data_IF_930665713721
#
_entry.id   IF_930665713721
#
_cell.length_a   1.000
_cell.length_b   1.000
_cell.length_c   1.000
_cell.angle_alpha   90.00
_cell.angle_beta   90.00
_cell.angle_gamma   90.00
#
_symmetry.space_group_name_H-M   'P 1'
#
loop_
_entity.id
_entity.type
_entity.pdbx_description
1 polymer ?
#
# COMPACT_ATOMS: atom_id res chain seq x y z
N UNK A 1 88.69 11.53 18.78
CA UNK A 1 87.62 9.73 18.55
C UNK A 1 87.38 9.33 19.27
N UNK A 2 85.64 9.23 18.82
CA UNK A 2 84.75 8.90 19.70
C UNK A 2 83.28 8.27 18.80
N UNK A 3 83.23 7.24 19.02
CA UNK A 3 82.58 6.38 18.02
C UNK A 3 81.00 6.84 17.64
N UNK A 4 80.11 6.31 16.67
CA UNK A 4 79.03 6.59 15.52
C UNK A 4 78.63 5.44 16.80
N UNK A 5 77.04 5.41 17.12
CA UNK A 5 76.10 4.43 17.15
C UNK A 5 74.98 4.78 16.26
N UNK A 6 74.24 3.67 15.76
CA UNK A 6 73.21 4.18 14.98
C UNK A 6 72.01 3.73 15.39
N UNK A 7 71.38 5.22 15.78
CA UNK A 7 69.70 4.41 15.84
C UNK A 7 68.62 3.85 15.28
N UNK A 8 68.27 2.68 15.38
CA UNK A 8 67.76 1.48 14.38
C UNK A 8 65.98 1.87 14.61
N UNK A 9 65.40 1.92 13.37
CA UNK A 9 63.67 2.09 13.45
C UNK A 9 63.03 1.80 14.46
N UNK A 10 62.45 2.80 14.91
CA UNK A 10 61.09 2.45 15.26
C UNK A 10 59.71 3.10 14.11
N UNK A 11 59.76 2.20 13.04
CA UNK A 11 58.74 2.15 12.38
C UNK A 11 58.11 1.13 12.49
N UNK A 12 56.49 1.40 13.48
CA UNK A 12 55.59 -0.29 13.81
C UNK A 12 54.58 0.27 14.94
N UNK A 13 53.83 0.76 14.74
CA UNK A 13 52.47 0.37 15.88
C UNK A 13 51.54 1.50 15.60
N UNK A 14 51.16 1.35 14.09
CA UNK A 14 49.72 2.19 14.19
C UNK A 14 48.43 0.93 13.29
N UNK A 15 48.97 -0.13 13.99
CA UNK A 15 47.90 -1.59 13.47
C UNK A 15 47.17 -2.30 14.53
N UNK A 16 47.47 -1.51 16.10
CA UNK A 16 46.59 -2.47 16.94
C UNK A 16 45.77 -1.92 17.72
N UNK A 17 44.36 -1.44 16.78
CA UNK A 17 43.13 -0.39 17.54
C UNK A 17 42.03 -0.74 16.50
N UNK A 18 42.33 -1.10 15.63
CA UNK A 18 41.25 -1.71 14.88
C UNK A 18 39.83 -1.99 15.57
N UNK A 19 39.08 -1.61 15.68
CA UNK A 19 38.31 -3.05 16.16
C UNK A 19 37.51 -3.76 15.50
N UNK A 20 37.40 -4.93 16.61
CA UNK A 20 37.10 -5.97 15.78
C UNK A 20 35.73 -5.92 14.97
N UNK A 21 35.59 -6.32 13.81
CA UNK A 21 34.83 -6.40 12.89
C UNK A 21 33.16 -7.08 13.04
N UNK A 22 33.64 -7.91 14.29
CA UNK A 22 32.50 -8.43 14.89
C UNK A 22 31.67 -7.25 15.34
N UNK A 23 32.08 -6.91 16.37
CA UNK A 23 32.13 -5.68 17.51
C UNK A 23 31.22 -4.28 16.36
N UNK A 24 32.12 -4.04 15.74
CA UNK A 24 31.84 -3.09 14.58
C UNK A 24 29.63 -4.03 14.23
N UNK A 25 29.97 -4.59 13.43
CA UNK A 25 28.95 -5.30 13.07
C UNK A 25 27.47 -5.61 14.31
N UNK A 26 27.84 -5.70 15.38
CA UNK A 26 26.85 -6.09 16.38
C UNK A 26 26.39 -4.27 16.63
N UNK A 27 27.02 -3.53 16.91
CA UNK A 27 26.69 -2.01 17.29
C UNK A 27 26.29 -1.66 16.16
N UNK A 28 26.29 -1.20 14.83
CA UNK A 28 25.61 -1.23 13.73
C UNK A 28 24.78 -2.01 13.79
N UNK A 29 23.98 -3.16 13.53
CA UNK A 29 23.12 -4.15 14.04
C UNK A 29 21.84 -3.32 15.16
N UNK A 30 22.76 -3.10 16.28
CA UNK A 30 21.86 -2.70 17.52
C UNK A 30 21.84 -1.11 17.22
N UNK A 31 22.15 -0.53 16.45
CA UNK A 31 22.17 1.46 16.28
C UNK A 31 20.59 0.96 15.14
N UNK A 32 20.90 -0.06 13.91
CA UNK A 32 19.80 -0.27 12.97
C UNK A 32 18.21 -0.50 13.58
N UNK A 33 18.64 -1.41 14.96
CA UNK A 33 17.50 -1.74 15.00
C UNK A 33 16.86 -0.88 15.93
N UNK A 34 17.34 -0.11 16.65
CA UNK A 34 16.75 0.90 17.37
C UNK A 34 16.34 1.76 16.61
N UNK A 35 16.51 2.18 15.35
CA UNK A 35 16.03 2.85 14.62
C UNK A 35 14.87 2.38 13.67
N UNK A 36 14.38 1.22 13.14
CA UNK A 36 13.66 0.56 12.84
C UNK A 36 12.39 0.86 12.94
N UNK A 37 11.13 1.68 12.69
CA UNK A 37 10.08 1.89 13.32
C UNK A 37 9.22 0.72 13.81
N UNK A 38 8.61 0.83 14.89
CA UNK A 38 7.20 -0.09 15.55
C UNK A 38 6.40 0.64 15.67
N UNK A 39 5.06 -0.52 15.89
CA UNK A 39 3.94 0.05 16.17
C UNK A 39 3.35 0.70 17.18
N UNK A 40 2.94 1.44 17.50
CA UNK A 40 2.69 2.70 18.51
C UNK A 40 1.78 1.62 19.69
N UNK A 41 2.00 2.12 20.80
CA UNK A 41 1.17 1.56 22.06
C UNK A 41 -0.15 2.25 22.23
N UNK A 42 0.03 3.22 21.78
CA UNK A 42 -1.10 4.00 22.13
C UNK A 42 -2.58 3.94 20.57
N UNK A 43 -2.17 3.13 19.98
CA UNK A 43 -3.06 3.14 18.84
C UNK A 43 -3.39 3.97 17.59
N UNK A 44 -4.68 4.22 17.70
CA UNK A 44 -5.06 5.40 16.57
C UNK A 44 -5.18 6.38 17.42
N UNK A 45 -5.14 6.22 18.45
CA UNK A 45 -5.16 7.34 19.73
C UNK A 45 -4.30 8.36 19.58
N UNK A 46 -2.92 7.77 19.59
CA UNK A 46 -1.59 9.17 18.63
C UNK A 46 -2.03 9.69 17.51
N UNK A 47 -2.30 8.70 16.38
CA UNK A 47 -2.91 9.17 15.28
C UNK A 47 -3.62 10.70 15.36
N UNK A 48 -4.72 10.01 15.92
CA UNK A 48 -6.22 11.07 15.87
C UNK A 48 -5.97 12.22 16.66
N UNK A 49 -4.64 12.24 17.80
CA UNK A 49 -4.25 13.64 18.12
C UNK A 49 -4.00 14.68 17.68
N UNK A 50 -3.46 14.06 16.23
CA UNK A 50 -3.17 15.15 15.10
C UNK A 50 -4.32 15.02 13.91
N UNK A 51 -4.22 13.87 13.54
CA UNK A 51 -5.28 13.25 12.29
C UNK A 51 -7.04 13.65 12.88
N UNK A 52 -7.47 14.18 13.65
CA UNK A 52 -8.63 14.86 14.40
C UNK A 52 -9.71 14.55 13.75
N UNK A 53 -9.60 14.87 12.31
CA UNK A 53 -10.80 15.20 11.00
C UNK A 53 -11.50 14.01 11.11
N UNK A 54 -12.95 14.22 11.22
CA UNK A 54 -14.18 13.65 10.76
C UNK A 54 -13.88 12.47 9.76
N UNK A 55 -13.25 12.85 8.57
CA UNK A 55 -12.99 12.28 7.30
C UNK A 55 -11.90 11.26 7.84
N UNK A 56 -10.76 11.31 8.93
CA UNK A 56 -10.52 10.35 9.37
C UNK A 56 -10.92 9.18 9.94
N UNK A 57 -11.73 9.85 10.60
CA UNK A 57 -12.22 8.89 12.09
C UNK A 57 -13.66 7.86 11.48
N UNK A 58 -14.04 8.50 10.02
CA UNK A 58 -14.76 7.62 9.63
C UNK A 58 -14.79 6.30 8.94
N UNK A 59 -13.89 6.00 9.19
CA UNK A 59 -13.10 4.19 9.01
C UNK A 59 -13.63 3.44 10.32
N UNK A 60 -13.83 4.01 11.24
CA UNK A 60 -14.08 3.85 12.37
C UNK A 60 -15.61 2.87 12.13
N UNK A 61 -16.01 3.52 11.51
CA UNK A 61 -17.48 2.94 11.12
C UNK A 61 -17.91 1.91 9.75
N UNK A 62 -16.29 1.66 9.31
CA UNK A 62 -16.51 1.13 8.02
C UNK A 62 -16.00 -0.23 7.97
N UNK A 63 -16.29 -1.30 7.45
CA UNK A 63 -15.61 -2.83 7.58
C UNK A 63 -14.25 -2.75 7.79
N UNK A 64 -13.62 -1.94 7.45
CA UNK A 64 -12.27 -1.82 8.02
C UNK A 64 -12.07 -1.72 9.57
N UNK A 65 -12.92 -1.04 9.53
CA UNK A 65 -12.83 -0.55 10.96
C UNK A 65 -13.60 -0.89 12.41
N UNK A 66 -13.89 -2.44 12.29
CA UNK A 66 -14.75 -3.44 12.79
C UNK A 66 -13.10 -3.70 13.82
N UNK A 67 -12.93 -3.30 15.21
CA UNK A 67 -11.91 -4.03 16.34
C UNK A 67 -12.43 -5.35 16.58
N UNK A 68 -13.03 -5.55 16.97
CA UNK A 68 -14.13 -7.32 17.38
C UNK A 68 -14.16 -8.15 16.34
N UNK A 69 -14.04 -7.70 14.90
CA UNK A 69 -13.21 -8.76 14.48
C UNK A 69 -11.64 -9.02 13.68
N UNK A 70 -10.95 -10.17 14.34
CA UNK A 70 -9.76 -9.88 13.66
C UNK A 70 -9.23 -9.90 13.15
N UNK A 71 -10.24 -9.99 11.64
CA UNK A 71 -9.45 -10.48 10.18
C UNK A 71 -9.96 -8.56 9.45
N UNK A 72 -9.68 -7.53 10.34
CA UNK A 72 -9.97 -6.11 10.33
C UNK A 72 -8.60 -5.65 10.79
N UNK A 73 -8.00 -4.51 9.60
CA UNK A 73 -7.17 -3.25 9.93
C UNK A 73 -6.92 -3.27 11.75
N UNK A 74 -8.16 -2.83 11.88
CA UNK A 74 -8.52 -2.47 13.04
C UNK A 74 -8.32 -3.45 14.50
N UNK A 75 -8.44 -4.80 14.15
CA UNK A 75 -8.21 -5.63 15.41
C UNK A 75 -7.01 -5.82 15.21
N UNK A 76 -5.74 -5.23 14.29
CA UNK A 76 -4.83 -5.90 14.34
C UNK A 76 -3.71 -4.49 14.85
N UNK A 77 -3.31 -3.42 13.90
CA UNK A 77 -2.60 -2.57 14.25
C UNK A 77 -3.20 -1.31 13.91
N UNK A 78 -4.82 -0.94 13.73
CA UNK A 78 -5.66 -0.11 13.51
C UNK A 78 -5.25 1.14 12.28
N UNK A 79 -4.86 2.17 12.10
CA UNK A 79 -4.33 2.84 11.56
C UNK A 79 -3.06 2.72 10.61
N UNK A 80 -2.05 1.80 11.80
CA UNK A 80 -0.69 1.15 10.81
C UNK A 80 -0.92 -0.07 10.01
N UNK A 81 -2.19 -0.76 10.38
CA UNK A 81 -2.07 -2.04 9.49
C UNK A 81 -1.89 -1.37 7.56
N UNK A 82 -2.33 -0.08 7.77
CA UNK A 82 -2.34 0.47 6.39
C UNK A 82 -1.58 1.40 5.95
N UNK A 83 -1.23 2.07 7.36
CA UNK A 83 -0.73 3.60 7.10
C UNK A 83 1.23 3.20 7.03
N UNK A 84 1.16 2.26 7.87
CA UNK A 84 2.90 1.33 8.58
C UNK A 84 2.75 1.98 9.91
N UNK A 85 4.51 1.68 10.23
CA UNK A 85 4.37 1.62 11.46
C UNK A 85 4.82 3.27 12.21
N UNK A 86 4.23 3.97 12.74
CA UNK A 86 4.19 5.56 13.34
C UNK A 86 5.23 5.55 14.23
N UNK A 87 6.04 4.66 15.33
CA UNK A 87 7.13 5.53 16.51
C UNK A 87 7.96 6.79 15.82
N UNK A 88 8.29 6.45 14.75
CA UNK A 88 9.43 7.49 14.57
C UNK A 88 8.19 8.50 13.88
N UNK A 89 7.27 8.70 13.20
CA UNK A 89 6.84 9.72 12.74
C UNK A 89 5.80 10.59 14.09
N UNK A 90 5.19 9.74 15.02
CA UNK A 90 4.65 10.59 16.10
C UNK A 90 5.71 11.07 16.85
N UNK A 91 6.88 11.08 16.58
CA UNK A 91 7.97 11.57 17.51
C UNK A 91 8.60 13.00 17.84
N UNK A 92 8.77 13.50 18.90
CA UNK A 92 8.74 14.82 19.14
C UNK A 92 10.33 15.34 18.16
N UNK A 93 11.06 14.44 17.57
CA UNK A 93 12.00 14.60 16.60
C UNK A 93 12.35 15.67 16.10
N UNK A 94 10.97 15.66 15.36
CA UNK A 94 10.92 16.34 14.09
C UNK A 94 10.17 17.79 14.60
N UNK A 95 9.81 17.92 15.89
CA UNK A 95 8.87 19.26 15.98
C UNK A 95 7.39 19.02 15.76
N UNK A 96 6.98 17.93 16.17
CA UNK A 96 5.60 17.31 15.74
C UNK A 96 5.13 17.62 14.26
N UNK A 97 5.68 17.73 13.21
CA UNK A 97 5.10 17.40 11.74
C UNK A 97 4.99 16.61 11.33
N UNK A 98 5.36 15.10 11.99
CA UNK A 98 5.40 13.81 11.35
C UNK A 98 6.11 13.54 10.28
N UNK A 99 7.02 12.69 10.67
CA UNK A 99 8.60 12.63 9.79
C UNK A 99 9.15 11.49 10.16
N UNK A 100 9.49 10.15 9.17
CA UNK A 100 8.96 10.12 7.72
C UNK A 100 7.53 10.11 7.62
N UNK A 101 6.98 10.15 6.06
CA UNK A 101 5.59 10.41 6.12
C UNK A 101 5.33 8.79 6.21
N UNK A 102 4.32 8.46 6.98
CA UNK A 102 3.46 7.37 6.46
C UNK A 102 3.29 6.97 5.05
N UNK A 103 2.40 5.52 4.73
CA UNK A 103 1.75 5.48 3.51
C UNK A 103 0.63 6.45 3.11
N UNK A 104 0.79 7.03 1.94
CA UNK A 104 0.18 8.09 2.13
C UNK A 104 -0.85 7.80 0.53
N UNK A 105 -2.02 7.13 0.52
CA UNK A 105 -3.25 6.65 -0.71
C UNK A 105 -3.07 7.84 -1.75
N UNK A 106 -3.39 7.69 -2.57
CA UNK A 106 -3.82 8.34 -3.80
C UNK A 106 -2.94 8.98 -4.41
N UNK A 107 -2.80 10.05 -5.45
CA UNK A 107 -1.84 10.65 -6.46
C UNK A 107 -1.38 12.25 -6.08
N UNK A 108 -2.12 12.50 -4.27
CA UNK A 108 -0.98 14.00 -4.01
C UNK A 108 -0.15 13.50 -4.14
N UNK A 109 0.72 14.89 -3.91
CA UNK A 109 2.16 15.84 -3.58
C UNK A 109 2.29 14.58 -1.84
N UNK A 110 3.35 13.31 -2.05
CA UNK A 110 3.94 13.18 -0.90
C UNK A 110 3.01 11.71 -0.79
N UNK A 111 2.51 11.37 -1.73
CA UNK A 111 2.00 9.91 -1.55
C UNK A 111 3.03 8.79 -2.10
N UNK A 112 2.67 7.95 -0.79
CA UNK A 112 3.76 6.77 -1.62
C UNK A 112 4.04 6.15 -2.86
N UNK A 113 4.85 5.51 -3.07
CA UNK A 113 5.17 4.47 -4.48
C UNK A 113 4.08 4.00 -4.51
N UNK A 114 3.32 3.81 -5.62
CA UNK A 114 2.11 3.18 -6.32
C UNK A 114 2.33 1.49 -5.78
N UNK A 115 3.82 0.58 -5.68
CA UNK A 115 3.74 -0.43 -5.11
C UNK A 115 3.21 -0.46 -3.76
N UNK A 116 4.07 0.30 -3.62
CA UNK A 116 3.80 0.18 -1.26
C UNK A 116 2.06 0.54 -0.97
N UNK A 117 1.68 1.48 -2.00
CA UNK A 117 0.04 1.40 -1.74
C UNK A 117 -0.77 0.59 -2.55
N UNK A 118 -0.27 -0.34 -3.23
CA UNK A 118 -0.88 -1.47 -3.66
C UNK A 118 -0.87 -2.78 -2.68
N UNK A 119 0.43 -3.12 -2.30
CA UNK A 119 1.08 -3.86 -1.04
C UNK A 119 -0.12 -3.84 0.29
N UNK A 120 -0.06 -2.65 1.17
CA UNK A 120 -0.71 -2.19 1.73
C UNK A 120 -2.41 -2.55 1.89
N UNK A 121 -2.92 -2.99 0.71
CA UNK A 121 -3.54 -3.55 0.17
C UNK A 121 -3.43 -4.98 0.06
N UNK A 122 -3.25 -5.58 -0.77
CA UNK A 122 -2.62 -6.71 -1.05
C UNK A 122 -1.85 -8.14 0.03
N UNK A 123 -1.58 -7.02 1.12
CA UNK A 123 -1.14 -8.00 2.60
C UNK A 123 -1.84 -8.50 2.85
N UNK A 124 -3.37 -8.12 2.99
CA UNK A 124 -4.27 -8.96 2.94
C UNK A 124 -5.58 -9.77 2.19
N UNK A 125 -5.85 -8.90 0.69
CA UNK A 125 -6.74 -9.10 -0.18
C UNK A 125 -5.87 -10.02 -0.84
N UNK A 126 -4.63 -10.10 -1.37
CA UNK A 126 -3.95 -11.11 -2.06
C UNK A 126 -4.47 -12.30 -2.49
N UNK A 127 -4.74 -13.02 -1.56
CA UNK A 127 -5.50 -14.53 -1.55
C UNK A 127 -6.40 -14.77 -0.24
N UNK A 128 -6.75 -16.14 -0.13
CA UNK A 128 -7.64 -16.30 1.21
C UNK A 128 -6.93 -16.66 2.26
N UNK A 129 -5.43 -16.24 2.58
CA UNK A 129 -4.60 -16.81 3.73
C UNK A 129 -5.04 -16.06 4.69
N UNK A 130 -5.44 -14.80 4.73
CA UNK A 130 -5.80 -14.12 6.04
C UNK A 130 -6.99 -14.41 6.03
N UNK A 131 -8.08 -15.36 5.18
CA UNK A 131 -9.08 -15.45 5.60
C UNK A 131 -10.77 -14.26 5.00
N UNK A 132 -10.05 -13.47 4.15
CA UNK A 132 -10.80 -12.68 3.32
C UNK A 132 -10.68 -12.90 1.97
N UNK A 133 -11.78 -12.36 1.26
CA UNK A 133 -12.12 -12.88 -0.44
C UNK A 133 -11.15 -11.98 -0.97
N UNK A 134 -10.24 -12.72 -1.41
CA UNK A 134 -8.97 -12.11 -2.67
C UNK A 134 -9.65 -11.82 -3.84
N UNK A 135 -8.84 -10.59 -4.01
CA UNK A 135 -8.73 -9.53 -5.02
C UNK A 135 -7.66 -9.74 -5.79
N UNK A 136 -7.66 -10.95 -7.09
CA UNK A 136 -6.77 -10.96 -7.80
C UNK A 136 -6.23 -9.66 -9.02
N UNK A 137 -6.39 -8.36 -8.59
CA UNK A 137 -6.06 -7.29 -9.47
C UNK A 137 -4.48 -7.29 -9.74
N UNK A 138 -3.59 -7.93 -9.55
CA UNK A 138 -2.36 -8.32 -10.43
C UNK A 138 -2.69 -8.83 -11.87
N UNK A 139 -1.79 -7.84 -12.70
CA UNK A 139 -2.07 -8.20 -14.05
C UNK A 139 -2.97 -7.88 -14.69
N UNK A 140 -4.16 -7.44 -14.04
CA UNK A 140 -5.43 -6.26 -15.24
C UNK A 140 -5.06 -5.84 -15.94
N UNK A 141 -6.22 -5.04 -16.43
CA UNK A 141 -5.85 -4.20 -17.01
C UNK A 141 -5.57 -2.18 -16.45
N UNK A 142 -6.67 -2.68 -15.53
CA UNK A 142 -6.52 -1.33 -14.52
C UNK A 142 -5.23 -1.39 -13.51
N UNK A 143 -4.81 -2.39 -13.33
CA UNK A 143 -3.09 -2.63 -12.74
C UNK A 143 -2.10 -2.25 -13.69
N UNK A 144 -2.05 -2.82 -15.02
CA UNK A 144 -1.11 -2.34 -15.80
C UNK A 144 -1.02 -0.42 -16.28
N UNK A 145 -2.00 -0.31 -16.36
CA UNK A 145 -2.49 1.06 -16.60
C UNK A 145 -2.17 2.20 -14.85
N UNK A 146 -1.56 1.29 -14.19
CA UNK A 146 -0.80 2.29 -13.05
C UNK A 146 -2.17 2.72 -12.48
N UNK A 147 -3.06 2.02 -11.98
CA UNK A 147 -4.34 2.38 -11.32
C UNK A 147 -4.09 1.90 -9.88
N UNK A 148 -4.63 2.89 -8.60
CA UNK A 148 -4.36 2.78 -7.47
C UNK A 148 -5.60 2.00 -6.85
N UNK A 149 -5.75 1.25 -5.82
CA UNK A 149 -7.30 1.15 -4.94
C UNK A 149 -7.52 1.84 -4.82
N UNK A 150 -7.36 3.15 -4.35
CA UNK A 150 -7.55 4.47 -3.57
C UNK A 150 -8.26 4.99 -4.89
N UNK A 151 -8.12 4.62 -6.15
CA UNK A 151 -8.48 5.82 -7.37
C UNK A 151 -10.01 5.27 -7.11
N UNK A 152 -11.07 3.97 -6.80
CA UNK A 152 -11.91 3.53 -7.06
C UNK A 152 -12.80 3.42 -5.57
N UNK A 153 -11.91 2.78 -4.54
CA UNK A 153 -12.35 2.64 -3.28
C UNK A 153 -11.97 3.65 -2.26
N UNK A 154 -13.23 4.34 -1.42
CA UNK A 154 -12.77 5.18 0.02
C UNK A 154 -12.68 4.48 1.07
N UNK A 155 -11.65 4.26 1.86
CA UNK A 155 -11.98 3.60 2.68
C UNK A 155 -12.17 4.55 3.87
N UNK A 156 -11.81 5.48 4.41
CA UNK A 156 -11.75 6.93 4.68
C UNK A 156 -13.43 7.48 4.96
N UNK A 157 -14.43 6.64 4.93
CA UNK A 157 -15.50 6.09 5.18
C UNK A 157 -16.23 5.35 5.19
N UNK A 158 -17.82 5.59 6.21
CA UNK A 158 -18.61 4.51 6.27
C UNK A 158 -18.80 3.31 5.57
N UNK A 159 -19.39 3.95 4.45
CA UNK A 159 -19.51 2.62 3.34
C UNK A 159 -18.64 3.84 2.05
N UNK A 160 -18.17 2.59 1.56
CA UNK A 160 -17.37 3.21 0.42
C UNK A 160 -18.50 3.37 -1.18
N UNK A 161 -17.86 4.67 -1.52
CA UNK A 161 -18.79 4.93 -2.62
C UNK A 161 -18.86 3.92 -3.91
N UNK A 162 -17.76 3.48 -4.18
CA UNK A 162 -17.89 2.41 -5.56
C UNK A 162 -18.66 1.02 -5.03
N UNK A 163 -18.91 0.48 -3.86
CA UNK A 163 -19.88 -0.62 -3.44
C UNK A 163 -21.59 -0.05 -3.61
N UNK A 164 -21.87 1.54 -4.01
CA UNK A 164 -23.20 1.47 -4.04
C UNK A 164 -23.31 1.79 -5.43
N UNK A 165 -23.99 0.54 -5.84
CA UNK A 165 -24.62 0.64 -7.24
C UNK A 165 -24.90 1.62 -8.29
N UNK A 166 -25.20 2.75 -7.61
CA UNK A 166 -25.93 3.94 -8.35
C UNK A 166 -24.52 5.07 -8.55
N UNK A 167 -23.76 4.72 -7.79
CA UNK A 167 -22.52 5.62 -7.74
C UNK A 167 -21.47 5.09 -8.79
N UNK A 168 -21.78 3.86 -9.06
CA UNK A 168 -20.76 3.08 -10.09
C UNK A 168 -20.29 3.98 -11.22
N UNK A 169 -21.62 4.36 -11.98
CA UNK A 169 -21.48 4.57 -12.78
C UNK A 169 -20.28 6.09 -13.04
N UNK A 170 -20.85 6.90 -12.38
CA UNK A 170 -20.67 8.31 -12.30
C UNK A 170 -18.28 8.11 -11.90
N UNK A 171 -18.06 6.92 -11.06
CA UNK A 171 -16.85 6.59 -11.11
C UNK A 171 -15.93 6.24 -12.29
N UNK A 172 -16.76 5.47 -12.82
CA UNK A 172 -15.58 4.91 -13.85
C UNK A 172 -16.06 5.28 -15.30
N UNK A 173 -17.15 6.56 -15.53
CA UNK A 173 -17.06 7.20 -16.40
C UNK A 173 -16.45 8.53 -16.18
N UNK A 174 -15.37 8.41 -15.05
CA UNK A 174 -14.35 9.59 -14.93
C UNK A 174 -13.20 9.39 -15.93
N UNK A 175 -12.80 8.08 -16.24
CA UNK A 175 -11.74 7.38 -17.05
C UNK A 175 -12.29 7.09 -18.49
N UNK A 176 -13.90 6.21 -18.23
CA UNK A 176 -14.72 6.00 -19.23
C UNK A 176 -15.76 6.90 -19.65
N UNK A 177 -15.18 7.66 -20.10
CA UNK A 177 -16.13 9.08 -20.31
C UNK A 177 -17.11 8.66 -21.81
N UNK A 178 -16.45 7.96 -23.05
CA UNK A 178 -17.30 7.29 -23.75
C UNK A 178 -18.21 6.79 -23.82
N UNK A 179 -17.90 5.89 -22.37
CA UNK A 179 -19.30 5.09 -21.91
C UNK A 179 -20.60 5.67 -21.33
N UNK A 180 -20.45 6.94 -21.11
CA UNK A 180 -21.78 7.59 -20.68
C UNK A 180 -22.78 8.26 -22.07
N UNK A 181 -22.35 8.04 -23.20
CA UNK A 181 -23.03 8.52 -24.67
C UNK A 181 -23.33 6.83 -25.54
N UNK A 182 -22.15 6.28 -25.56
CA UNK A 182 -22.01 5.00 -26.58
C UNK A 182 -21.80 3.66 -25.34
N UNK A 183 -22.37 3.36 -24.55
CA UNK A 183 -22.97 1.71 -24.22
C UNK A 183 -23.53 0.97 -25.34
N UNK A 184 -22.95 -0.40 -25.18
CA UNK A 184 -23.46 -1.03 -26.08
C UNK A 184 -24.71 -2.02 -25.52
N UNK A 185 -26.22 -1.80 -26.38
CA UNK A 185 -26.76 -2.70 -25.97
C UNK A 185 -27.00 -4.31 -25.60
N UNK A 186 -27.74 -4.47 -24.32
CA UNK A 186 -27.58 -6.23 -24.13
C UNK A 186 -28.92 -6.45 -24.63
N UNK A 187 -28.99 -6.61 -25.93
CA UNK A 187 -30.19 -7.01 -26.52
C UNK A 187 -30.73 -5.67 -27.12
N UNK A 188 -32.10 -5.75 -26.52
CA UNK A 188 -32.70 -4.47 -27.50
C UNK A 188 -32.70 -3.51 -26.33
N UNK A 189 -32.31 -3.36 -25.05
CA UNK A 189 -31.76 -2.33 -24.36
C UNK A 189 -30.64 -1.75 -23.83
N UNK A 190 -30.80 -0.46 -23.57
CA UNK A 190 -29.08 -0.35 -22.70
C UNK A 190 -29.43 -0.55 -21.13
N UNK A 191 -28.22 -1.00 -20.38
CA UNK A 191 -29.04 -0.79 -19.24
C UNK A 191 -28.78 0.34 -18.20
N UNK A 192 -29.58 -0.10 -17.35
CA UNK A 192 -29.92 1.10 -16.10
C UNK A 192 -28.93 1.06 -15.28
N UNK A 193 -27.93 2.07 -15.36
CA UNK A 193 -26.59 1.76 -14.46
C UNK A 193 -27.16 2.14 -12.93
N UNK A 194 -28.56 3.26 -12.80
CA UNK A 194 -28.56 3.54 -11.78
C UNK A 194 -29.45 2.20 -10.67
N UNK A 195 -29.71 0.97 -11.46
CA UNK A 195 -30.16 -0.08 -11.02
C UNK A 195 -29.43 -1.10 -10.79
N UNK A 196 -28.47 -1.53 -11.63
CA UNK A 196 -27.44 -2.89 -12.04
C UNK A 196 -25.96 -2.32 -11.27
N UNK A 197 -25.61 -0.96 -11.83
CA UNK A 197 -24.03 -0.43 -11.15
C UNK A 197 -23.17 -1.33 -12.60
N UNK A 198 -22.08 -0.70 -12.56
CA UNK A 198 -21.05 -1.55 -13.56
C UNK A 198 -20.02 -3.06 -13.73
N UNK A 199 -20.24 -3.17 -12.15
CA UNK A 199 -19.95 -4.25 -11.50
C UNK A 199 -20.84 -5.65 -11.93
N UNK A 200 -21.92 -5.01 -11.64
CA UNK A 200 -22.97 -6.34 -12.22
C UNK A 200 -22.91 -7.19 -13.14
N UNK A 201 -22.12 -6.84 -14.33
CA UNK A 201 -21.50 -7.25 -15.70
C UNK A 201 -20.01 -7.66 -15.65
N UNK A 202 -19.07 -6.13 -15.22
CA UNK A 202 -17.80 -6.00 -15.26
C UNK A 202 -17.16 -6.78 -13.98
N UNK A 203 -16.12 -7.36 -14.33
CA UNK A 203 -14.90 -7.77 -13.12
C UNK A 203 -13.70 -7.09 -13.59
N UNK A 204 -13.40 -5.62 -12.85
CA UNK A 204 -12.24 -4.43 -12.72
C UNK A 204 -11.06 -5.13 -12.31
N UNK A 205 -11.41 -5.92 -10.84
CA UNK A 205 -10.38 -7.01 -10.43
C UNK A 205 -9.71 -7.82 -10.58
N UNK A 206 -10.09 -8.40 -12.17
CA UNK A 206 -9.85 -10.26 -12.44
C UNK A 206 -10.01 -9.76 -13.97
N UNK A 207 -9.21 -10.49 -14.86
CA UNK A 207 -8.80 -10.66 -15.86
C UNK A 207 -10.00 -11.44 -16.63
N UNK A 208 -10.91 -10.87 -17.52
CA UNK A 208 -12.13 -11.90 -18.38
C UNK A 208 -10.87 -13.17 -18.31
N UNK A 209 -12.24 -14.55 -18.02
CA UNK A 209 -11.88 -15.52 -18.37
C UNK A 209 -10.86 -15.68 -19.90
N UNK A 210 -10.00 -16.33 -20.25
CA UNK A 210 -9.72 -16.75 -21.58
C UNK A 210 -10.26 -17.39 -22.36
N UNK A 211 -11.68 -16.61 -23.52
CA UNK A 211 -12.16 -18.04 -24.26
C UNK A 211 -11.69 -19.25 -24.17
N UNK A 212 -12.29 -20.11 -24.29
CA UNK A 212 -12.22 -20.98 -24.03
C UNK A 212 -12.06 -21.67 -25.72
N UNK A 213 -12.38 -21.32 -27.07
CA UNK A 213 -12.10 -21.15 -28.28
C UNK A 213 -11.52 -20.81 -29.40
N UNK A 214 -10.33 -20.23 -29.08
CA UNK A 214 -9.57 -20.17 -30.02
C UNK A 214 -8.53 -21.32 -30.17
N UNK A 215 -8.99 -22.26 -31.03
CA UNK A 215 -8.54 -22.86 -31.67
C UNK A 215 -7.50 -22.35 -32.30
N UNK A 216 -6.06 -22.33 -32.11
CA UNK A 216 -5.19 -22.31 -33.00
C UNK A 216 -5.07 -22.85 -34.09
N UNK A 217 -5.88 -22.98 -35.07
CA UNK A 217 -5.52 -24.00 -36.09
C UNK A 217 -6.23 -23.41 -37.59
N UNK A 218 -5.38 -22.56 -38.19
CA UNK A 218 -5.30 -22.78 -39.76
C UNK A 218 -4.18 -22.08 -40.30
N UNK A 219 -3.43 -23.32 -40.55
CA UNK A 219 -2.30 -22.88 -41.46
C UNK A 219 -2.98 -23.14 -42.79
N UNK A 220 -3.38 -22.17 -43.68
CA UNK A 220 -3.58 -22.32 -45.23
C UNK A 220 -3.42 -20.97 -45.82
N UNK A 221 -2.52 -20.83 -46.52
CA UNK A 221 -2.07 -19.82 -47.94
C UNK A 221 -2.03 -21.06 -48.99
N UNK A 222 -2.20 -20.69 -50.18
CA UNK A 222 -2.45 -19.33 -50.60
C UNK A 222 -4.17 -19.32 -51.61
#
# INVERSE_FOLDING_TARGET
MFRFKPLCLLFICFLANQPDPLMAESWFNELLVKRAPAYTQEGAEACLACHAGEKMRAVGRSAHGDPDNPLTPFALHECESCHGRGSIHISRAHGGKGYPPLTIFGYTRGAAPRDEQVEACLDCHADESSGIDAVPFEGTLHDKWIINCSSCHRVHAENDPVMTRRNQAEICFACHSSKKEEHPKVGKRVPDFDRMGCAGCHRVHRLPKPEKNVVQGQDATP
#
